data_IF_256664999298
#
_entry.id   IF_256664999298
#
_cell.length_a   1.000
_cell.length_b   1.000
_cell.length_c   1.000
_cell.angle_alpha   90.00
_cell.angle_beta   90.00
_cell.angle_gamma   90.00
#
_symmetry.space_group_name_H-M   'P 1'
#
loop_
_entity.id
_entity.type
_entity.pdbx_description
1 polymer ?
#
# COMPACT_ATOMS: atom_id res chain seq x y z
N UNK A 1 -3.95 -15.62 -2.62
CA UNK A 1 -2.80 -15.05 -2.86
C UNK A 1 -1.80 -13.52 -2.90
N UNK A 2 -0.87 -13.81 -2.06
CA UNK A 2 0.08 -12.86 -1.36
C UNK A 2 0.62 -12.26 -2.45
N UNK A 3 0.37 -11.37 -3.30
CA UNK A 3 0.80 -10.69 -4.38
C UNK A 3 2.29 -9.80 -4.29
N UNK A 4 3.20 -10.20 -4.51
CA UNK A 4 4.40 -9.30 -4.10
C UNK A 4 4.72 -8.23 -5.34
N UNK A 5 5.04 -7.20 -4.85
CA UNK A 5 4.80 -6.34 -5.98
C UNK A 5 6.34 -5.09 -6.17
N UNK A 6 6.78 -5.33 -6.74
CA UNK A 6 7.85 -4.32 -7.58
C UNK A 6 7.16 -2.78 -7.70
N UNK A 7 8.23 -1.82 -7.49
CA UNK A 7 8.64 -0.59 -7.56
C UNK A 7 7.68 -0.01 -8.86
N UNK A 8 8.00 -1.03 -10.08
CA UNK A 8 7.33 -0.76 -11.56
C UNK A 8 5.98 -1.04 -11.34
N UNK A 9 5.64 -1.98 -10.61
CA UNK A 9 3.80 -2.20 -10.46
C UNK A 9 3.14 -0.88 -9.84
N UNK A 10 4.09 -0.49 -8.68
CA UNK A 10 3.64 0.33 -7.74
C UNK A 10 3.51 2.08 -8.98
N UNK A 11 4.24 2.17 -9.55
CA UNK A 11 4.60 3.52 -10.70
C UNK A 11 3.02 3.35 -11.27
N UNK A 12 3.03 2.14 -11.53
CA UNK A 12 1.73 1.88 -13.42
C UNK A 12 0.26 1.81 -12.13
N UNK A 13 0.33 1.08 -11.33
CA UNK A 13 -0.60 1.42 -10.27
C UNK A 13 -1.23 2.89 -9.81
N UNK A 14 -0.40 3.27 -9.38
CA UNK A 14 -0.40 5.16 -8.96
C UNK A 14 -0.25 6.34 -10.12
N UNK A 15 0.16 5.43 -11.07
CA UNK A 15 0.20 6.34 -12.30
C UNK A 15 1.24 7.92 -11.84
N UNK A 16 2.52 7.42 -11.13
CA UNK A 16 3.29 8.22 -10.44
C UNK A 16 4.83 8.08 -10.78
N UNK A 17 5.61 8.79 -10.64
CA UNK A 17 7.77 8.97 -10.97
C UNK A 17 7.86 7.60 -9.84
N UNK A 18 8.68 7.15 -10.09
CA UNK A 18 10.06 6.20 -9.11
C UNK A 18 10.09 6.63 -7.79
N UNK A 19 10.12 8.39 -7.96
CA UNK A 19 10.85 9.05 -6.67
C UNK A 19 9.47 9.11 -6.01
N UNK A 20 8.22 9.52 -6.45
CA UNK A 20 7.14 9.55 -5.56
C UNK A 20 6.91 7.91 -4.96
N UNK A 21 6.55 6.84 -6.11
CA UNK A 21 6.93 5.61 -5.47
C UNK A 21 7.32 5.14 -4.53
N UNK A 22 8.88 5.48 -4.19
CA UNK A 22 9.80 5.55 -3.72
C UNK A 22 9.47 6.00 -1.98
N UNK A 23 9.07 7.15 -2.40
CA UNK A 23 7.92 7.78 -0.72
C UNK A 23 7.34 7.20 -0.16
N UNK A 24 6.38 6.49 -1.01
CA UNK A 24 5.37 6.07 -0.64
C UNK A 24 5.86 4.87 -0.59
N UNK A 25 6.27 4.02 -0.69
CA UNK A 25 6.78 2.72 -0.14
C UNK A 25 7.82 3.01 0.71
N UNK A 26 8.41 3.64 1.03
CA UNK A 26 9.20 4.52 2.35
C UNK A 26 8.67 4.38 3.27
N UNK A 27 7.36 4.95 3.50
CA UNK A 27 6.27 5.63 4.31
C UNK A 27 6.01 4.77 5.05
N UNK A 28 5.63 3.46 3.94
CA UNK A 28 4.55 2.42 4.31
C UNK A 28 5.35 1.37 5.40
N UNK A 29 6.59 1.14 4.82
CA UNK A 29 7.90 0.43 5.46
C UNK A 29 7.77 1.24 6.89
N UNK A 30 8.09 2.02 7.38
CA UNK A 30 8.04 2.99 8.52
C UNK A 30 6.82 2.68 9.29
N UNK A 31 5.58 2.61 8.40
CA UNK A 31 4.35 2.07 9.54
C UNK A 31 4.10 0.69 9.74
N UNK A 32 5.01 -0.09 8.89
CA UNK A 32 5.09 -1.57 9.21
C UNK A 32 4.17 -1.70 8.19
N UNK A 33 3.51 -1.38 7.42
CA UNK A 33 2.08 -1.97 6.53
C UNK A 33 2.99 -3.06 5.34
N UNK A 34 4.11 -3.08 4.87
CA UNK A 34 4.78 -3.20 3.79
C UNK A 34 5.74 -3.77 4.90
N UNK A 35 6.76 -4.89 4.02
CA UNK A 35 7.88 -5.76 4.06
C UNK A 35 8.95 -5.51 2.66
N UNK A 36 10.27 -5.25 2.73
CA UNK A 36 10.70 -5.19 1.67
C UNK A 36 11.47 -6.54 1.68
N UNK A 37 11.38 -7.71 0.51
CA UNK A 37 12.37 -8.92 0.59
C UNK A 37 12.93 -8.50 -0.92
N UNK A 38 14.36 -8.11 -0.97
CA UNK A 38 14.83 -8.02 -1.93
C UNK A 38 14.59 -6.92 -2.59
N UNK A 39 14.00 -6.96 -3.77
CA UNK A 39 13.23 -6.12 -4.51
C UNK A 39 11.61 -6.16 -4.72
N UNK A 40 11.46 -7.20 -4.47
CA UNK A 40 10.20 -7.40 -3.94
C UNK A 40 9.22 -6.81 -2.75
N UNK A 41 7.97 -5.81 -2.72
CA UNK A 41 7.44 -5.22 -1.41
C UNK A 41 6.18 -6.15 -1.22
N UNK A 42 5.72 -6.44 0.06
CA UNK A 42 4.78 -7.54 0.16
C UNK A 42 4.00 -6.92 1.38
N UNK A 43 2.62 -7.27 1.55
CA UNK A 43 1.50 -6.21 2.13
C UNK A 43 1.52 -7.06 3.74
N UNK A 44 2.02 -6.38 4.74
CA UNK A 44 1.75 -7.26 6.12
C UNK A 44 0.82 -7.34 6.63
N UNK A 45 0.47 -8.27 7.44
CA UNK A 45 -0.80 -8.54 8.10
C UNK A 45 -1.02 -7.51 9.03
N UNK A 46 -0.58 -6.44 9.07
CA UNK A 46 -1.43 -5.03 9.81
C UNK A 46 -1.81 -4.27 8.66
N UNK A 47 -1.67 -4.25 7.48
CA UNK A 47 -2.51 -3.61 6.50
C UNK A 47 -4.37 -3.52 6.94
N UNK A 48 -4.51 -4.69 7.08
CA UNK A 48 -5.87 -5.62 7.24
C UNK A 48 -6.77 -4.72 8.40
N UNK A 49 -6.55 -4.47 8.82
CA UNK A 49 -7.27 -3.58 9.96
C UNK A 49 -7.61 -2.08 9.91
N UNK A 50 -6.43 -1.21 8.69
CA UNK A 50 -6.51 0.01 8.29
C UNK A 50 -7.49 -0.02 6.99
N UNK A 51 -6.90 -1.46 6.51
CA UNK A 51 -7.88 -1.17 5.27
C UNK A 51 -9.61 -1.16 5.64
N UNK A 52 -9.65 -1.79 6.66
CA UNK A 52 -11.04 -1.94 7.32
C UNK A 52 -11.45 -1.24 7.87
N UNK A 53 -10.80 -0.40 8.56
CA UNK A 53 -11.19 1.03 9.07
C UNK A 53 -11.76 1.98 7.73
N UNK A 54 -10.88 2.08 6.78
CA UNK A 54 -10.61 2.97 6.11
C UNK A 54 -12.30 2.39 5.20
N UNK A 55 -12.64 1.41 5.47
CA UNK A 55 -13.83 1.04 4.28
C UNK A 55 -15.40 1.42 5.19
N UNK A 56 -15.07 1.04 6.12
CA UNK A 56 -16.11 1.40 7.02
C UNK A 56 -16.67 2.85 6.74
N UNK A 57 -14.97 4.00 6.94
CA UNK A 57 -15.53 5.37 6.58
C UNK A 57 -15.85 5.63 5.22
N UNK A 58 -15.20 5.23 4.45
CA UNK A 58 -15.57 5.21 2.72
C UNK A 58 -17.96 4.69 2.89
N UNK A 59 -17.84 3.59 3.56
CA UNK A 59 -19.50 3.10 3.22
C UNK A 59 -20.12 4.34 3.91
N UNK A 60 -19.78 5.24 5.22
CA UNK A 60 -20.31 5.89 5.58
C UNK A 60 -20.22 7.60 4.42
N UNK A 61 -19.41 7.55 4.28
CA UNK A 61 -19.51 8.76 3.40
C UNK A 61 -20.26 8.65 1.73
N UNK A 62 -20.35 7.55 1.14
CA UNK A 62 -21.06 7.40 0.12
C UNK A 62 -22.62 7.03 0.39
N UNK A 63 -22.86 6.79 1.53
CA UNK A 63 -24.60 7.21 2.18
C UNK A 63 -25.21 8.11 2.45
N UNK A 64 -24.60 9.50 2.35
CA UNK A 64 -25.68 11.05 2.09
C UNK A 64 -25.02 11.69 0.85
#
# INVERSE_FOLDING_TARGET
MKKDLMIKDVTEALRCDRTTAYRILKRLLEFGYIEKEGRLYKLNGKVCPVLYSMTRRTLYVVRE
#
